data_IF_029632443650
#
_entry.id   IF_029632443650
#
_cell.length_a   1.000
_cell.length_b   1.000
_cell.length_c   1.000
_cell.angle_alpha   90.00
_cell.angle_beta   90.00
_cell.angle_gamma   90.00
#
_symmetry.space_group_name_H-M   'P 1'
#
loop_
_entity.id
_entity.type
_entity.pdbx_description
1 polymer ?
#
# COMPACT_ATOMS: atom_id res chain seq x y z
N UNK A 1 -26.10 30.01 8.54
CA UNK A 1 -25.89 29.41 9.85
C UNK A 1 -25.22 29.14 10.01
N UNK A 2 -24.39 29.33 11.28
CA UNK A 2 -23.51 28.75 11.91
C UNK A 2 -23.20 27.41 12.63
N UNK A 3 -22.24 26.47 11.86
CA UNK A 3 -22.45 25.60 13.17
C UNK A 3 -20.90 25.62 13.46
N UNK A 4 -20.72 25.36 14.80
CA UNK A 4 -19.24 25.82 15.76
C UNK A 4 -19.43 24.04 16.77
N UNK A 5 -17.91 24.01 16.80
CA UNK A 5 -17.35 22.97 17.78
C UNK A 5 -17.96 21.00 17.74
N UNK A 6 -17.26 20.44 17.69
CA UNK A 6 -15.89 20.21 18.59
C UNK A 6 -14.57 19.06 18.31
N UNK A 7 -13.35 19.90 18.71
CA UNK A 7 -12.13 19.20 18.79
C UNK A 7 -12.10 17.99 19.84
N UNK A 8 -11.79 16.53 20.02
CA UNK A 8 -11.63 15.45 20.83
C UNK A 8 -10.17 15.55 20.80
N UNK A 9 -9.55 16.15 21.81
CA UNK A 9 -8.38 15.11 22.36
C UNK A 9 -8.28 13.64 23.14
N UNK A 10 -7.53 13.08 22.34
CA UNK A 10 -7.20 11.79 23.18
C UNK A 10 -6.02 11.83 24.01
N UNK A 11 -5.34 11.68 24.77
CA UNK A 11 -4.40 11.76 25.29
C UNK A 11 -4.55 10.02 26.26
N UNK A 12 -3.72 9.16 25.59
CA UNK A 12 -3.36 7.38 25.92
C UNK A 12 -2.00 7.24 26.64
N UNK A 13 -1.14 7.65 27.73
CA UNK A 13 -0.56 7.53 28.58
C UNK A 13 -0.76 5.89 28.89
N UNK A 14 0.38 4.91 28.86
CA UNK A 14 0.66 3.62 29.59
C UNK A 14 1.84 3.22 29.07
N UNK A 15 2.95 3.56 29.86
CA UNK A 15 3.29 2.47 30.96
C UNK A 15 4.55 1.47 30.55
N UNK A 16 5.28 2.13 31.43
CA UNK A 16 7.10 1.11 31.62
C UNK A 16 6.35 -0.48 32.13
N UNK A 17 7.31 -1.59 31.21
CA UNK A 17 7.10 -2.88 31.74
C UNK A 17 8.50 -3.56 31.06
N UNK A 18 9.63 -3.92 32.16
CA UNK A 18 10.81 -4.56 32.67
C UNK A 18 11.03 -5.57 31.31
N UNK A 19 12.26 -5.29 31.86
CA UNK A 19 13.55 -6.41 30.74
C UNK A 19 13.42 -7.34 31.85
N UNK A 20 13.35 -8.31 31.05
CA UNK A 20 13.88 -10.25 31.80
C UNK A 20 15.07 -10.50 30.95
N UNK A 21 15.97 -10.54 31.68
CA UNK A 21 17.23 -11.28 32.09
C UNK A 21 17.60 -12.58 31.74
N UNK A 22 18.02 -12.93 30.67
CA UNK A 22 18.15 -14.74 30.86
C UNK A 22 19.17 -15.40 31.36
N UNK A 23 19.39 -16.23 32.26
CA UNK A 23 20.21 -16.68 32.82
C UNK A 23 20.20 -18.39 32.54
N UNK A 24 21.39 -18.59 31.63
CA UNK A 24 21.23 -19.84 31.04
C UNK A 24 22.22 -21.09 32.63
N UNK A 25 21.84 -22.30 32.41
CA UNK A 25 21.92 -23.52 33.24
C UNK A 25 21.70 -24.26 32.61
N UNK A 26 22.48 -25.73 32.06
CA UNK A 26 22.33 -26.64 31.14
C UNK A 26 21.86 -27.76 32.08
N UNK A 27 21.60 -29.08 31.50
CA UNK A 27 21.56 -30.45 31.25
C UNK A 27 20.90 -31.26 32.50
N UNK A 28 20.22 -31.88 31.95
CA UNK A 28 19.59 -33.20 32.55
C UNK A 28 18.69 -34.43 31.93
N UNK A 29 18.59 -35.19 31.12
CA UNK A 29 17.58 -35.88 30.59
C UNK A 29 17.00 -36.69 31.69
N UNK A 30 15.79 -37.58 31.84
CA UNK A 30 14.67 -38.17 30.51
C UNK A 30 13.03 -38.25 31.16
N UNK A 31 12.30 -38.53 30.00
CA UNK A 31 10.88 -39.00 29.92
C UNK A 31 10.01 -39.44 30.34
N UNK A 32 8.54 -39.40 29.97
CA UNK A 32 7.59 -39.45 30.74
C UNK A 32 6.16 -38.64 29.99
N UNK A 33 5.16 -39.79 28.67
CA UNK A 33 4.86 -39.26 27.64
C UNK A 33 3.02 -38.86 28.06
N UNK A 34 2.74 -38.10 27.80
CA UNK A 34 1.01 -37.56 27.70
C UNK A 34 0.48 -37.07 28.71
N UNK A 35 -0.06 -35.61 28.79
CA UNK A 35 -1.55 -35.44 27.79
C UNK A 35 -0.70 -33.93 27.94
N UNK A 36 -1.01 -32.93 26.45
CA UNK A 36 -1.07 -31.73 26.41
C UNK A 36 -2.03 -31.33 25.49
N UNK A 37 -3.57 -30.53 25.63
CA UNK A 37 -4.19 -30.20 25.26
C UNK A 37 -3.42 -29.09 24.42
N UNK A 38 -3.93 -29.87 22.80
CA UNK A 38 -3.87 -29.11 21.74
C UNK A 38 -4.78 -27.45 21.46
N UNK A 39 -4.03 -26.45 22.25
CA UNK A 39 -4.93 -25.28 21.82
C UNK A 39 -4.02 -25.31 20.34
N UNK A 40 -5.08 -25.28 19.73
CA UNK A 40 -4.73 -24.53 18.03
C UNK A 40 -4.41 -23.08 18.21
N UNK A 41 -3.36 -22.60 18.55
CA UNK A 41 -2.79 -21.18 18.90
C UNK A 41 -3.56 -20.58 16.85
N UNK A 42 -4.47 -20.10 16.33
CA UNK A 42 -4.68 -19.33 15.26
C UNK A 42 -3.98 -18.19 15.68
N UNK A 43 -2.43 -18.20 15.34
CA UNK A 43 -1.72 -17.24 15.00
C UNK A 43 -2.54 -16.63 14.21
N UNK A 44 -3.14 -15.52 14.03
CA UNK A 44 -3.65 -14.46 12.97
C UNK A 44 -2.08 -13.70 13.13
N UNK A 45 -1.64 -13.73 11.85
CA UNK A 45 -0.15 -13.63 11.74
C UNK A 45 -0.57 -11.86 11.78
N UNK A 46 -0.06 -11.55 13.12
CA UNK A 46 -0.34 -9.68 12.95
C UNK A 46 0.99 -8.90 12.84
N UNK A 47 1.68 -9.78 12.08
CA UNK A 47 2.74 -8.75 11.16
C UNK A 47 2.52 -7.75 10.30
N UNK A 48 2.61 -6.58 10.17
CA UNK A 48 2.07 -5.03 9.51
C UNK A 48 3.52 -5.15 9.15
N UNK A 49 2.57 -4.51 7.48
CA UNK A 49 3.43 -4.98 6.47
C UNK A 49 4.88 -4.18 6.36
N UNK A 50 5.99 -5.09 6.24
CA UNK A 50 7.55 -4.31 5.83
C UNK A 50 7.66 -3.15 4.86
N UNK A 51 8.64 -2.50 5.17
CA UNK A 51 9.37 -1.27 3.75
C UNK A 51 9.41 -2.25 2.99
N UNK A 52 9.93 -3.03 2.72
CA UNK A 52 9.79 -3.80 1.20
C UNK A 52 9.10 -4.26 0.84
N UNK A 53 7.90 -5.08 1.27
CA UNK A 53 6.53 -5.43 1.05
C UNK A 53 6.11 -4.21 0.36
N UNK A 54 5.49 -2.95 1.17
CA UNK A 54 5.02 -1.79 0.32
C UNK A 54 5.59 -1.23 -0.54
N UNK A 55 7.18 -1.23 -0.76
CA UNK A 55 7.77 -0.40 -1.92
C UNK A 55 7.56 -1.71 -3.08
N UNK A 56 7.24 -3.09 -2.86
CA UNK A 56 6.75 -3.61 -4.13
C UNK A 56 5.24 -3.94 -4.29
N UNK A 57 4.70 -3.09 -3.31
CA UNK A 57 3.37 -3.30 -3.92
C UNK A 57 3.29 -2.11 -4.65
N UNK A 58 4.18 -0.93 -4.22
CA UNK A 58 3.82 0.57 -4.90
C UNK A 58 4.41 -0.06 -6.49
N UNK A 59 5.71 -0.43 -6.71
CA UNK A 59 6.38 -0.85 -7.71
C UNK A 59 5.47 -1.95 -8.71
N UNK A 60 4.30 -2.71 -8.01
CA UNK A 60 3.56 -3.54 -8.78
C UNK A 60 2.35 -2.69 -9.16
N UNK A 61 2.10 -1.57 -8.41
CA UNK A 61 1.09 -0.67 -8.91
C UNK A 61 1.72 0.39 -9.75
N UNK A 62 2.77 0.74 -9.96
CA UNK A 62 3.68 1.81 -10.91
C UNK A 62 3.56 1.05 -12.77
N UNK A 63 4.26 -0.32 -12.34
CA UNK A 63 4.47 -1.31 -13.45
C UNK A 63 2.93 -2.09 -14.23
N UNK A 64 2.15 -1.94 -13.04
CA UNK A 64 0.53 -2.27 -13.62
C UNK A 64 -0.28 -1.48 -14.65
N UNK A 65 0.13 0.38 -14.63
CA UNK A 65 -0.39 1.66 -15.04
C UNK A 65 -0.51 1.18 -16.48
N UNK A 66 0.63 0.81 -17.04
CA UNK A 66 0.70 0.82 -18.62
C UNK A 66 -0.83 -0.26 -19.13
N UNK A 67 -0.69 -1.03 -18.27
CA UNK A 67 -1.95 -2.29 -18.86
C UNK A 67 -3.50 -1.55 -18.16
N UNK A 68 -3.84 -0.67 -17.44
CA UNK A 68 -4.64 -0.28 -16.62
C UNK A 68 -5.19 0.74 -17.65
N UNK A 69 -3.99 1.98 -18.16
CA UNK A 69 -4.63 3.31 -18.42
C UNK A 69 -4.87 2.70 -19.91
N UNK A 70 -4.47 1.55 -20.42
CA UNK A 70 -4.07 1.33 -21.97
C UNK A 70 -5.10 0.25 -22.70
N UNK A 71 -5.02 0.58 -23.86
CA UNK A 71 -6.28 -0.39 -24.18
C UNK A 71 -5.39 -1.95 -24.35
N UNK A 72 -6.07 -2.98 -23.82
CA UNK A 72 -8.15 -3.29 -23.44
C UNK A 72 -8.37 -2.41 -22.10
N UNK A 73 -7.45 -1.70 -21.16
CA UNK A 73 -8.30 -1.57 -20.42
C UNK A 73 -8.22 -2.75 -18.93
N UNK A 74 -7.21 -2.80 -18.45
CA UNK A 74 -7.32 -4.17 -17.39
C UNK A 74 -7.73 -3.57 -16.07
N UNK A 75 -9.63 -3.21 -15.51
CA UNK A 75 -9.87 -3.48 -14.91
C UNK A 75 -9.64 -4.13 -13.44
N UNK A 76 -8.97 -5.17 -13.65
CA UNK A 76 -9.23 -6.36 -12.58
C UNK A 76 -7.58 -6.24 -11.45
N UNK A 77 -7.13 -5.77 -12.89
CA UNK A 77 -5.58 -5.72 -11.83
C UNK A 77 -5.64 -4.26 -11.01
N UNK A 78 -6.71 -3.30 -11.28
CA UNK A 78 -7.18 -2.24 -10.45
C UNK A 78 -7.65 -2.65 -8.76
N UNK A 79 -8.59 -3.91 -9.07
CA UNK A 79 -8.99 -4.43 -7.97
C UNK A 79 -8.32 -5.28 -7.07
N UNK A 80 -7.35 -5.68 -7.12
CA UNK A 80 -6.39 -6.76 -7.21
C UNK A 80 -5.29 -5.82 -6.02
N UNK A 81 -4.92 -4.88 -7.07
CA UNK A 81 -3.81 -4.03 -5.89
C UNK A 81 -4.32 -2.40 -5.36
N UNK A 82 -5.10 -2.80 -5.59
CA UNK A 82 -6.12 -1.29 -5.29
C UNK A 82 -7.58 -1.15 -4.13
N UNK A 83 -7.77 0.02 -3.29
CA UNK A 83 -9.17 -0.56 -2.77
C UNK A 83 -9.23 1.32 -2.51
N UNK A 84 -10.09 1.57 -1.80
CA UNK A 84 -10.51 2.95 -1.48
C UNK A 84 -10.89 3.47 -2.52
N UNK A 85 -10.39 5.13 -2.12
CA UNK A 85 -10.53 6.27 -3.09
C UNK A 85 -9.56 6.05 -4.48
N UNK A 86 -8.66 5.31 -4.35
CA UNK A 86 -7.59 5.07 -5.26
C UNK A 86 -8.31 3.86 -6.47
N UNK A 87 -9.23 3.12 -6.32
CA UNK A 87 -9.47 2.13 -7.04
C UNK A 87 -11.04 2.77 -7.68
N UNK A 88 -11.42 3.88 -7.02
CA UNK A 88 -12.82 4.44 -7.46
C UNK A 88 -12.09 5.46 -8.54
N UNK A 89 -11.19 6.31 -8.11
CA UNK A 89 -10.94 7.22 -9.14
C UNK A 89 -9.76 6.69 -10.09
N UNK A 90 -9.50 5.62 -10.02
CA UNK A 90 -8.68 4.57 -10.94
C UNK A 90 -9.73 4.19 -12.27
N UNK A 91 -10.83 3.31 -11.69
CA UNK A 91 -11.91 3.07 -12.65
C UNK A 91 -13.11 4.60 -13.22
N UNK A 92 -12.99 5.40 -12.37
CA UNK A 92 -13.26 6.42 -13.29
C UNK A 92 -12.86 6.81 -14.34
N UNK A 93 -11.69 7.03 -14.04
CA UNK A 93 -10.41 7.64 -15.08
C UNK A 93 -10.26 6.63 -16.35
N UNK A 94 -10.62 5.24 -16.12
CA UNK A 94 -10.42 4.32 -17.61
C UNK A 94 -12.03 4.65 -18.30
N UNK A 95 -13.26 4.61 -17.04
CA UNK A 95 -14.32 5.10 -18.03
C UNK A 95 -13.96 6.68 -18.83
N UNK A 96 -13.54 7.49 -18.29
CA UNK A 96 -13.16 8.81 -19.27
C UNK A 96 -12.25 8.55 -20.38
N UNK A 97 -10.86 7.61 -20.17
CA UNK A 97 -10.23 7.52 -21.19
C UNK A 97 -11.00 6.61 -22.58
N UNK A 98 -11.61 5.54 -21.88
CA UNK A 98 -12.46 5.06 -23.34
C UNK A 98 -13.49 5.68 -23.51
N UNK A 99 -14.49 6.58 -23.05
CA UNK A 99 -15.26 7.56 -23.17
C UNK A 99 -14.54 8.44 -24.45
N UNK A 100 -13.63 9.02 -24.42
CA UNK A 100 -12.61 9.98 -25.32
C UNK A 100 -11.59 9.27 -26.48
N UNK A 101 -12.27 8.30 -26.35
CA UNK A 101 -10.90 7.48 -27.08
C UNK A 101 -9.21 8.09 -27.12
N UNK A 102 -9.17 7.95 -25.52
CA UNK A 102 -8.13 8.13 -25.34
C UNK A 102 -7.29 7.12 -24.27
N UNK A 103 -5.82 6.93 -24.33
CA UNK A 103 -5.30 6.15 -23.03
C UNK A 103 -3.82 6.92 -23.08
N UNK A 104 -3.01 6.34 -22.13
CA UNK A 104 -1.26 6.60 -21.74
C UNK A 104 -0.60 5.33 -22.20
N UNK A 105 0.31 5.62 -22.89
CA UNK A 105 1.56 5.09 -22.80
C UNK A 105 2.74 5.62 -21.52
N UNK A 106 3.52 4.14 -21.42
CA UNK A 106 4.40 4.66 -20.28
C UNK A 106 5.66 4.12 -20.57
N UNK A 107 6.45 5.19 -21.00
CA UNK A 107 8.14 4.51 -20.99
C UNK A 107 8.55 4.21 -19.56
N UNK A 108 9.72 5.03 -18.85
CA UNK A 108 10.47 4.85 -17.32
C UNK A 108 9.10 5.09 -16.32
N UNK A 109 9.42 3.60 -15.45
CA UNK A 109 8.26 3.98 -14.96
C UNK A 109 9.13 3.21 -12.97
N UNK A 110 9.27 4.32 -12.29
CA UNK A 110 10.57 3.65 -11.07
C UNK A 110 10.43 4.52 -9.80
N UNK A 111 10.31 3.49 -8.77
CA UNK A 111 10.53 3.94 -7.32
C UNK A 111 12.04 4.30 -7.25
N UNK A 112 12.47 5.80 -6.97
CA UNK A 112 13.75 6.29 -7.06
C UNK A 112 14.47 5.72 -5.40
N UNK A 113 13.81 6.42 -4.73
CA UNK A 113 13.79 6.00 -3.09
C UNK A 113 12.68 6.16 -2.69
N UNK A 114 12.58 5.29 -0.96
CA UNK A 114 12.12 5.31 -0.14
C UNK A 114 12.00 6.79 0.88
N UNK A 115 11.65 7.20 1.31
CA UNK A 115 11.64 8.61 1.98
C UNK A 115 10.93 8.81 3.00
N UNK A 116 9.95 8.17 3.54
CA UNK A 116 9.22 8.02 4.69
C UNK A 116 8.41 6.38 4.71
N UNK A 117 8.46 5.65 5.68
CA UNK A 117 7.32 4.21 5.86
C UNK A 117 7.40 4.57 7.35
N UNK A 118 5.50 3.92 7.45
CA UNK A 118 4.99 3.84 8.81
C UNK A 118 3.81 2.72 8.57
N UNK A 119 4.20 2.10 9.49
CA UNK A 119 3.00 0.54 9.71
C UNK A 119 2.79 0.85 11.09
N UNK A 120 1.00 0.15 11.06
CA UNK A 120 0.54 0.09 12.28
C UNK A 120 -0.21 -0.57 12.41
N UNK A 121 -0.97 -2.07 12.38
CA UNK A 121 -1.59 -3.00 12.10
C UNK A 121 -1.82 -3.66 10.65
N UNK A 122 -3.32 -2.93 10.54
CA UNK A 122 -3.81 -3.33 9.16
C UNK A 122 -3.68 -1.95 7.93
N UNK A 123 -2.87 -1.15 8.84
CA UNK A 123 -2.59 0.83 7.44
C UNK A 123 -1.17 0.54 7.76
N UNK A 124 -0.61 0.74 6.63
CA UNK A 124 0.40 1.88 6.51
C UNK A 124 0.44 2.74 5.39
N UNK A 125 1.61 3.92 5.55
CA UNK A 125 1.87 4.65 4.98
C UNK A 125 3.54 4.40 4.18
N UNK A 126 3.56 4.81 2.97
CA UNK A 126 4.98 4.76 2.22
C UNK A 126 5.10 5.94 1.46
N UNK A 127 5.88 6.90 1.65
CA UNK A 127 6.28 8.19 0.53
C UNK A 127 7.69 7.94 -0.23
N UNK A 128 7.38 7.70 -1.15
CA UNK A 128 8.38 7.45 -2.31
C UNK A 128 8.97 8.91 -3.27
N UNK A 129 9.93 8.66 -3.43
CA UNK A 129 10.24 9.64 -5.23
C UNK A 129 10.10 8.70 -6.23
N UNK A 130 8.92 8.67 -6.96
CA UNK A 130 8.79 8.10 -8.08
C UNK A 130 9.24 8.84 -9.36
N UNK A 131 9.68 8.45 -10.40
CA UNK A 131 9.54 8.87 -12.27
C UNK A 131 9.04 8.35 -12.95
N UNK A 132 7.96 9.15 -13.26
CA UNK A 132 7.33 8.35 -14.70
C UNK A 132 7.99 9.46 -15.92
N UNK A 133 8.09 8.24 -16.80
CA UNK A 133 7.85 8.84 -18.40
C UNK A 133 5.86 8.67 -18.91
N UNK A 134 5.40 9.56 -19.58
CA UNK A 134 4.10 9.30 -19.80
C UNK A 134 3.49 9.84 -20.85
N UNK A 135 3.10 9.37 -22.49
CA UNK A 135 2.57 9.94 -23.05
C UNK A 135 0.95 10.17 -23.27
N UNK A 136 0.09 11.10 -23.37
CA UNK A 136 -1.09 10.76 -23.38
C UNK A 136 -1.74 11.30 -25.02
N UNK A 137 -2.31 9.94 -25.42
CA UNK A 137 -2.93 9.64 -26.93
C UNK A 137 -4.30 9.96 -26.63
N UNK A 138 -4.60 10.92 -27.26
CA UNK A 138 -6.10 11.26 -27.73
C UNK A 138 -6.20 11.23 -29.23
N UNK A 139 -7.68 10.53 -29.77
CA UNK A 139 -7.96 10.18 -31.16
C UNK A 139 -6.93 9.47 -31.73
N UNK A 140 -5.38 8.73 -31.62
CA UNK A 140 -4.86 8.45 -31.86
C UNK A 140 -3.52 9.42 -32.03
N UNK A 141 -3.97 10.56 -31.46
CA UNK A 141 -3.01 11.87 -31.57
C UNK A 141 -2.19 12.39 -30.06
N UNK A 142 -0.73 12.67 -30.02
CA UNK A 142 -0.15 12.82 -28.45
C UNK A 142 -1.05 14.01 -28.38
N UNK A 143 -1.05 13.99 -26.93
CA UNK A 143 -2.06 15.37 -26.50
C UNK A 143 -1.47 15.82 -25.58
N UNK A 144 -0.71 15.03 -24.87
CA UNK A 144 0.36 15.41 -23.47
C UNK A 144 1.37 14.38 -23.51
N UNK A 145 2.40 15.11 -22.88
CA UNK A 145 4.01 14.21 -22.91
C UNK A 145 4.89 14.92 -21.54
N UNK A 146 5.22 13.73 -20.74
CA UNK A 146 5.87 14.28 -19.27
C UNK A 146 6.64 13.58 -18.83
N UNK A 147 8.22 13.50 -18.63
CA UNK A 147 9.10 13.00 -17.90
C UNK A 147 9.42 14.22 -16.48
N UNK A 148 9.02 12.79 -15.69
CA UNK A 148 9.22 14.16 -14.18
C UNK A 148 9.40 12.51 -12.89
N UNK A 149 10.12 13.29 -12.06
CA UNK A 149 10.10 12.67 -10.67
C UNK A 149 9.36 13.22 -9.44
N UNK A 150 8.29 12.72 -8.63
CA UNK A 150 7.24 13.56 -7.86
C UNK A 150 7.61 12.67 -6.69
N UNK A 151 7.81 13.27 -5.73
CA UNK A 151 7.10 12.32 -4.15
C UNK A 151 5.84 12.09 -4.22
N UNK A 152 5.86 10.99 -3.96
CA UNK A 152 3.98 10.65 -3.73
C UNK A 152 3.74 9.89 -2.45
N UNK A 153 2.93 10.23 -1.37
CA UNK A 153 2.35 9.27 -0.45
C UNK A 153 1.63 8.22 -1.23
N UNK A 154 1.62 7.33 -0.66
CA UNK A 154 0.58 6.00 -0.50
C UNK A 154 0.33 5.64 0.67
N UNK A 155 -1.21 5.39 1.18
CA UNK A 155 -1.67 4.81 2.30
C UNK A 155 -2.36 3.34 1.68
N UNK A 156 -1.69 2.47 2.37
CA UNK A 156 -2.19 1.21 2.55
C UNK A 156 -3.14 0.47 3.66
N UNK A 157 -3.79 -0.77 3.21
CA UNK A 157 -4.73 -1.03 4.08
C UNK A 157 -4.46 -2.71 3.41
N UNK A 158 -4.56 -3.43 4.74
CA UNK A 158 -4.35 -4.91 4.53
C UNK A 158 -5.91 -5.09 4.89
N UNK A 159 -7.04 -6.18 3.68
CA UNK A 159 -8.09 -6.50 3.84
C UNK A 159 -7.90 -7.87 3.56
N UNK A 160 -8.52 -8.95 4.36
CA UNK A 160 -8.42 -10.37 4.98
C UNK A 160 -6.52 -11.19 4.30
N UNK A 161 -5.74 -10.50 4.75
CA UNK A 161 -4.27 -10.59 4.92
C UNK A 161 -3.77 -10.32 3.44
N UNK A 162 -4.66 -9.58 2.78
CA UNK A 162 -4.12 -8.94 1.55
C UNK A 162 -3.56 -7.04 1.40
N UNK A 163 -2.70 -6.87 1.01
CA UNK A 163 -2.52 -5.73 1.08
C UNK A 163 -2.74 -5.11 0.00
N UNK A 164 -3.90 -3.90 -0.10
CA UNK A 164 -3.37 -2.98 -1.24
C UNK A 164 -3.58 -1.37 -1.13
N UNK A 165 -3.32 -0.51 -2.27
CA UNK A 165 -3.30 0.96 -1.98
C UNK A 165 -4.49 1.64 -1.65
N UNK A 166 -4.86 2.12 -0.97
CA UNK A 166 -5.82 2.58 -0.73
C UNK A 166 -6.19 4.14 -1.51
N UNK A 167 -5.29 4.96 -0.71
CA UNK A 167 -5.30 5.98 -1.55
C UNK A 167 -3.50 6.59 -1.89
N UNK A 168 -3.49 7.39 -3.23
CA UNK A 168 -2.09 8.22 -3.74
C UNK A 168 -1.94 9.50 -3.58
N UNK A 169 -1.29 10.19 -3.32
CA UNK A 169 -1.30 11.86 -3.47
C UNK A 169 -0.15 12.43 -3.21
N UNK A 170 0.09 12.90 -4.95
CA UNK A 170 1.48 13.65 -5.25
C UNK A 170 2.01 14.80 -4.34
N UNK A 171 2.49 15.15 -3.32
CA UNK A 171 3.39 16.18 -2.24
C UNK A 171 4.63 17.05 -3.79
N UNK A 172 3.49 18.49 -3.09
CA UNK A 172 4.27 19.12 -3.51
C UNK A 172 5.53 20.28 -2.58
#
# INVERSE_FOLDING_TARGET
>A
MKATLLALTLILSLSMGQIVQAKTLTENEISGLQDSPTVTEIAQNTASITIGQAADLVTQWLNAKSRIFASPFDREIVLNLTTGKLCADTLKAIDFLIQNNSHYEYGVQKVESIEQFAASGNKATIQVKVTEDTTLYSNGKVSESSFNTKTVRYNLENWDGIWKIANSQVLN
#
